data_IF_468900146706
#
_entry.id   IF_468900146706
#
_cell.length_a   1.000
_cell.length_b   1.000
_cell.length_c   1.000
_cell.angle_alpha   90.00
_cell.angle_beta   90.00
_cell.angle_gamma   90.00
#
_symmetry.space_group_name_H-M   'P 1'
#
loop_
_entity.id
_entity.type
_entity.pdbx_description
1 polymer ?
#
# COMPACT_ATOMS: atom_id res chain seq x y z
N UNK A 1 -11.64 10.89 8.11
CA UNK A 1 -11.11 9.72 8.91
C UNK A 1 -10.17 9.59 8.64
N UNK A 2 -9.07 9.59 9.82
CA UNK A 2 -7.47 9.04 9.54
C UNK A 2 -7.71 7.79 8.96
N UNK A 3 -6.81 7.26 7.31
CA UNK A 3 -6.95 5.78 7.17
C UNK A 3 -6.82 4.72 7.73
N UNK A 4 -5.60 4.95 8.53
CA UNK A 4 -5.36 3.82 9.46
C UNK A 4 -4.76 4.34 11.10
N UNK A 5 -5.65 3.93 12.12
CA UNK A 5 -5.24 4.14 13.36
C UNK A 5 -3.77 3.85 13.57
N UNK A 6 -2.94 4.33 14.39
CA UNK A 6 -1.54 4.18 15.06
C UNK A 6 -1.09 2.18 15.34
N UNK A 7 -2.54 2.41 16.16
CA UNK A 7 -2.75 0.48 16.36
C UNK A 7 -3.34 -0.24 15.29
N UNK A 8 -3.67 -0.02 14.73
CA UNK A 8 -3.86 -0.90 13.04
C UNK A 8 -3.03 -0.72 12.54
N UNK A 9 -2.06 0.11 11.93
CA UNK A 9 -0.24 0.09 11.37
C UNK A 9 0.19 -0.49 12.20
N UNK A 10 0.78 -0.53 12.83
CA UNK A 10 1.95 -1.45 13.72
C UNK A 10 1.71 -2.80 13.87
N UNK A 11 -0.10 -3.57 13.61
CA UNK A 11 -0.16 -4.41 13.38
C UNK A 11 0.03 -5.25 12.10
N UNK A 12 -0.53 -4.72 11.57
CA UNK A 12 -0.66 -5.01 9.63
C UNK A 12 0.64 -4.56 9.02
N UNK A 13 1.67 -3.35 9.80
CA UNK A 13 3.03 -3.06 9.22
C UNK A 13 3.61 -4.07 9.85
N UNK A 14 3.95 -4.68 11.28
CA UNK A 14 5.02 -5.36 11.77
C UNK A 14 4.88 -6.50 12.81
N UNK A 15 3.53 -6.64 13.07
CA UNK A 15 2.99 -8.11 13.88
C UNK A 15 2.79 -9.11 12.88
N UNK A 16 1.88 -8.53 11.61
CA UNK A 16 1.48 -9.70 10.67
C UNK A 16 2.62 -10.09 9.73
N UNK A 17 3.04 -9.26 9.14
CA UNK A 17 4.66 -9.56 8.33
C UNK A 17 5.80 -10.59 9.08
N UNK A 18 5.82 -9.95 10.44
CA UNK A 18 6.75 -10.76 11.08
C UNK A 18 6.51 -12.37 11.13
N UNK A 19 4.99 -12.62 11.71
CA UNK A 19 4.43 -13.68 11.87
C UNK A 19 4.40 -14.94 10.52
N UNK A 20 4.02 -14.11 9.42
CA UNK A 20 3.97 -14.49 7.66
C UNK A 20 5.52 -14.86 8.14
N UNK A 21 6.58 -14.16 7.98
CA UNK A 21 8.06 -14.32 7.58
C UNK A 21 7.89 -15.59 8.56
N UNK A 22 7.66 -15.67 9.42
CA UNK A 22 8.22 -16.68 10.87
C UNK A 22 7.80 -18.31 9.90
N UNK A 23 6.51 -18.29 9.78
CA UNK A 23 5.79 -19.42 8.94
C UNK A 23 6.57 -19.44 7.86
N UNK A 24 6.92 -18.46 7.15
CA UNK A 24 7.97 -18.75 5.57
C UNK A 24 8.77 -19.25 6.02
N UNK A 25 10.12 -18.73 6.77
CA UNK A 25 11.01 -19.35 7.39
C UNK A 25 11.27 -20.78 7.54
N UNK A 26 9.86 -21.25 8.62
CA UNK A 26 10.14 -22.93 8.94
C UNK A 26 9.66 -23.53 8.12
N UNK A 27 8.59 -23.26 7.09
CA UNK A 27 8.18 -23.78 6.01
C UNK A 27 9.58 -24.05 4.69
N UNK A 28 10.44 -23.28 4.80
CA UNK A 28 11.13 -23.05 3.64
C UNK A 28 12.58 -24.01 4.03
N UNK A 29 12.68 -23.88 5.70
CA UNK A 29 14.43 -23.81 5.67
C UNK A 29 13.96 -25.37 6.66
N UNK A 30 13.13 -25.81 6.91
CA UNK A 30 12.90 -27.17 7.97
C UNK A 30 11.37 -27.56 7.45
N UNK A 31 11.19 -28.37 6.00
CA UNK A 31 10.36 -28.93 5.12
C UNK A 31 9.66 -29.70 6.15
N UNK A 32 10.57 -30.99 7.11
CA UNK A 32 10.64 -32.11 6.88
C UNK A 32 9.53 -32.08 8.28
N UNK A 33 10.08 -31.17 9.25
CA UNK A 33 9.50 -30.34 10.47
C UNK A 33 7.91 -30.03 10.21
N UNK A 34 8.28 -28.97 9.32
CA UNK A 34 6.76 -28.30 8.80
C UNK A 34 6.30 -29.54 8.38
N UNK A 35 5.93 -30.40 7.52
CA UNK A 35 5.52 -31.69 7.11
C UNK A 35 4.61 -32.96 8.21
N UNK A 36 5.60 -32.82 9.22
CA UNK A 36 5.33 -33.70 10.62
C UNK A 36 4.35 -33.07 11.30
N UNK A 37 4.13 -31.86 11.10
CA UNK A 37 3.67 -30.98 12.43
C UNK A 37 2.91 -30.54 11.83
N UNK A 38 1.89 -30.82 10.27
CA UNK A 38 0.95 -30.46 10.30
C UNK A 38 -0.22 -31.28 10.62
N UNK A 39 0.31 -32.46 11.17
CA UNK A 39 -0.75 -33.72 12.08
C UNK A 39 -0.24 -34.24 13.16
N UNK A 40 -1.16 -34.37 13.96
CA UNK A 40 -0.39 -35.44 15.06
C UNK A 40 0.06 -36.96 14.65
N UNK A 41 1.33 -37.07 14.77
CA UNK A 41 1.68 -38.55 14.39
C UNK A 41 0.70 -39.48 14.51
N UNK A 42 0.17 -39.47 15.65
CA UNK A 42 -1.09 -40.51 15.96
C UNK A 42 -2.26 -41.08 15.48
N UNK A 43 -2.41 -39.67 14.23
CA UNK A 43 -3.37 -39.82 12.93
C UNK A 43 -2.69 -40.60 11.78
N UNK A 44 -1.85 -40.13 11.23
CA UNK A 44 -1.36 -40.59 9.65
C UNK A 44 0.36 -41.08 10.24
N UNK A 45 0.70 -42.12 10.80
CA UNK A 45 2.10 -42.28 10.53
C UNK A 45 2.94 -42.38 9.41
N UNK A 46 2.10 -42.75 8.11
CA UNK A 46 2.34 -43.39 7.06
C UNK A 46 3.17 -42.13 6.19
N UNK A 47 2.53 -40.95 6.53
CA UNK A 47 2.91 -39.70 6.12
C UNK A 47 4.04 -38.48 6.47
N UNK A 48 4.46 -39.13 7.53
CA UNK A 48 5.51 -38.12 8.52
C UNK A 48 6.95 -37.66 7.56
N UNK A 49 6.99 -38.62 7.10
CA UNK A 49 8.33 -38.65 6.08
C UNK A 49 8.09 -37.58 4.62
N UNK A 50 6.90 -37.56 4.47
CA UNK A 50 6.38 -36.48 3.16
C UNK A 50 7.62 -35.32 2.93
N UNK A 51 7.95 -34.40 3.80
CA UNK A 51 8.65 -33.49 3.51
C UNK A 51 9.98 -33.60 3.68
N UNK A 52 10.39 -34.69 3.98
CA UNK A 52 11.79 -35.52 3.62
C UNK A 52 11.92 -35.67 2.07
N UNK A 53 10.90 -35.91 1.09
CA UNK A 53 10.80 -35.99 -0.05
C UNK A 53 10.84 -34.84 -1.26
N UNK A 54 11.75 -35.44 -1.93
CA UNK A 54 11.42 -33.94 -2.84
C UNK A 54 10.17 -33.21 -3.03
N UNK A 55 9.17 -34.02 -3.72
CA UNK A 55 7.75 -33.47 -3.68
C UNK A 55 7.36 -32.59 -2.77
N UNK A 56 7.49 -32.94 -1.47
CA UNK A 56 6.68 -32.51 -0.58
C UNK A 56 7.76 -31.41 0.14
N UNK A 57 8.54 -31.38 -0.09
CA UNK A 57 9.55 -29.89 -0.14
C UNK A 57 9.33 -28.79 -0.82
N UNK A 58 8.87 -29.11 -2.39
CA UNK A 58 8.47 -28.25 -3.53
C UNK A 58 7.19 -27.73 -3.05
N UNK A 59 6.19 -28.65 -2.26
CA UNK A 59 5.34 -27.92 -2.22
C UNK A 59 5.17 -27.41 -0.84
N UNK A 60 5.89 -27.41 0.33
CA UNK A 60 6.13 -26.99 1.33
C UNK A 60 7.10 -25.71 1.08
N UNK A 61 7.93 -25.94 0.20
CA UNK A 61 8.61 -24.55 -0.54
C UNK A 61 7.48 -23.72 -0.79
N UNK A 62 6.74 -23.87 -1.93
CA UNK A 62 5.92 -23.03 -2.55
C UNK A 62 5.27 -22.26 -1.75
N UNK A 63 4.51 -23.00 -0.56
CA UNK A 63 3.34 -22.37 0.31
C UNK A 63 4.52 -21.36 1.08
N UNK A 64 5.82 -21.64 1.46
CA UNK A 64 6.86 -20.54 2.52
C UNK A 64 7.24 -19.35 1.70
N UNK A 65 7.34 -19.84 0.10
CA UNK A 65 7.63 -18.64 -0.54
C UNK A 65 6.51 -17.83 -1.09
N UNK A 66 4.97 -18.14 -0.95
CA UNK A 66 3.58 -17.32 -0.81
C UNK A 66 3.41 -16.42 1.00
N UNK A 67 4.20 -16.98 1.61
CA UNK A 67 4.42 -16.39 2.97
C UNK A 67 5.10 -15.05 3.06
N UNK A 68 6.37 -15.75 2.27
CA UNK A 68 7.12 -14.87 2.56
C UNK A 68 7.32 -13.50 1.61
N UNK A 69 6.01 -13.83 0.36
CA UNK A 69 6.03 -12.93 -0.86
C UNK A 69 4.61 -11.94 0.24
N UNK A 70 3.72 -12.13 0.55
CA UNK A 70 2.81 -11.53 1.63
C UNK A 70 3.31 -10.70 2.05
N UNK A 71 4.42 -11.16 3.02
CA UNK A 71 4.95 -9.85 3.80
C UNK A 71 5.85 -9.09 3.35
N UNK A 72 6.42 -9.50 2.45
CA UNK A 72 7.22 -8.58 1.82
C UNK A 72 6.32 -7.32 1.34
N UNK A 73 4.80 -7.70 0.85
CA UNK A 73 4.16 -6.74 0.11
C UNK A 73 3.87 -5.73 1.32
N UNK A 74 3.60 -6.66 2.24
CA UNK A 74 3.24 -5.65 3.90
C UNK A 74 4.12 -4.82 4.33
N UNK A 75 5.12 -5.02 4.08
CA UNK A 75 6.10 -4.55 4.53
C UNK A 75 6.81 -3.08 3.94
N UNK A 76 6.57 -3.56 2.70
CA UNK A 76 6.44 -2.25 1.11
C UNK A 76 5.50 -1.22 1.04
N UNK A 77 4.10 -1.85 1.14
CA UNK A 77 2.67 -1.15 0.59
C UNK A 77 2.76 -0.32 1.93
N UNK A 78 2.66 -0.49 3.48
CA UNK A 78 2.33 0.24 4.36
C UNK A 78 2.89 1.12 4.54
N UNK A 79 4.11 1.30 4.52
CA UNK A 79 5.01 2.77 4.59
C UNK A 79 4.50 3.36 3.94
N UNK A 80 4.47 3.06 2.48
CA UNK A 80 4.62 3.98 1.35
C UNK A 80 2.70 4.59 1.54
N UNK A 81 1.93 3.73 2.21
CA UNK A 81 0.42 4.29 2.27
C UNK A 81 0.56 5.12 3.54
N UNK A 82 1.22 5.19 4.41
CA UNK A 82 1.48 5.94 5.50
C UNK A 82 1.99 7.21 5.27
N UNK A 83 3.39 7.04 3.66
CA UNK A 83 3.88 8.63 3.38
C UNK A 83 2.81 9.40 2.75
N UNK A 84 1.85 8.83 2.14
CA UNK A 84 0.50 9.57 1.46
C UNK A 84 0.13 10.41 2.84
N UNK A 85 -0.50 11.79 1.50
CA UNK A 85 -1.48 12.44 2.36
C UNK A 85 -2.88 12.24 2.48
N UNK A 86 -3.59 12.17 3.94
CA UNK A 86 -4.91 11.91 3.98
C UNK A 86 -5.69 12.57 3.14
N UNK A 87 -6.22 11.28 2.47
CA UNK A 87 -6.84 11.66 1.46
C UNK A 87 -8.46 9.98 0.98
N UNK A 88 -9.18 10.79 0.38
CA UNK A 88 -10.12 9.50 0.47
C UNK A 88 -9.52 8.10 -0.47
N UNK A 89 -8.66 8.30 -1.01
CA UNK A 89 -7.65 7.36 -2.30
C UNK A 89 -7.03 6.86 -1.34
N UNK A 90 -5.84 7.05 0.01
CA UNK A 90 -5.58 6.61 0.96
C UNK A 90 -6.46 4.80 1.87
N UNK A 91 -7.40 5.51 1.87
CA UNK A 91 -8.50 4.57 2.50
C UNK A 91 -9.49 3.32 1.56
N UNK A 92 -8.90 4.08 0.08
CA UNK A 92 -9.46 2.79 -0.54
C UNK A 92 -8.49 1.89 -1.12
N UNK A 93 -6.93 2.70 -0.92
CA UNK A 93 -5.61 1.70 -0.81
C UNK A 93 -5.69 0.77 -0.01
N UNK A 94 -6.15 1.15 1.43
CA UNK A 94 -5.98 0.53 1.97
C UNK A 94 -6.83 -0.71 2.33
N UNK A 95 -8.03 -0.29 1.88
CA UNK A 95 -9.24 -1.37 1.20
C UNK A 95 -9.02 -2.05 0.51
N UNK A 96 -8.27 -1.82 -0.52
CA UNK A 96 -8.11 -2.45 -1.46
C UNK A 96 -6.61 -3.77 -1.10
N UNK A 97 -6.01 -3.79 -0.03
CA UNK A 97 -5.09 -4.36 0.15
C UNK A 97 -5.90 -5.32 1.25
N UNK A 98 -6.46 -4.70 1.82
CA UNK A 98 -7.44 -5.59 2.96
C UNK A 98 -7.82 -6.64 3.37
N UNK A 99 -8.94 -6.46 1.64
CA UNK A 99 -9.71 -7.10 1.32
C UNK A 99 -9.13 -8.21 0.70
N UNK A 100 -8.39 -8.68 -0.25
CA UNK A 100 -7.66 -9.57 -0.77
C UNK A 100 -7.05 -10.72 0.60
N UNK A 101 -6.29 -9.87 1.47
CA UNK A 101 -6.01 -10.34 2.91
C UNK A 101 -6.86 -11.20 3.47
N UNK A 102 -7.84 -10.37 3.72
CA UNK A 102 -9.13 -10.76 4.29
C UNK A 102 -9.75 -12.20 3.46
N UNK A 103 -10.08 -12.51 2.40
CA UNK A 103 -10.17 -13.45 1.78
C UNK A 103 -9.40 -14.92 1.76
N UNK A 104 -8.03 -14.10 1.72
CA UNK A 104 -6.65 -14.95 1.61
C UNK A 104 -6.40 -15.89 3.41
N UNK A 105 -6.75 -15.26 4.52
CA UNK A 105 -7.16 -15.33 5.85
C UNK A 105 -8.25 -16.62 6.06
N UNK A 106 -9.44 -16.33 5.17
CA UNK A 106 -10.48 -17.41 5.37
C UNK A 106 -10.28 -18.86 4.43
N UNK A 107 -9.89 -18.40 2.99
CA UNK A 107 -9.62 -19.40 2.18
C UNK A 107 -8.26 -20.45 3.17
N UNK A 108 -7.26 -19.85 3.79
CA UNK A 108 -6.57 -20.53 4.42
C UNK A 108 -6.62 -21.52 5.16
N UNK A 109 -7.49 -20.74 6.41
CA UNK A 109 -8.42 -21.69 7.84
C UNK A 109 -9.48 -22.95 6.98
N UNK A 110 -10.34 -22.29 6.12
CA UNK A 110 -10.85 -23.51 5.57
C UNK A 110 -10.25 -24.67 4.67
N UNK A 111 -8.80 -24.25 3.74
CA UNK A 111 -8.04 -25.26 2.93
C UNK A 111 -7.58 -26.08 4.17
N UNK A 112 -7.15 -25.57 5.41
CA UNK A 112 -6.11 -26.18 6.56
C UNK A 112 -7.19 -26.86 7.10
N UNK A 113 -8.41 -26.19 7.27
CA UNK A 113 -9.33 -27.54 8.32
C UNK A 113 -10.25 -28.38 7.26
N UNK A 114 -10.36 -28.15 6.28
CA UNK A 114 -11.32 -29.48 5.36
C UNK A 114 -10.64 -30.76 5.37
N UNK A 115 -9.19 -31.21 5.51
CA UNK A 115 -8.61 -32.18 5.64
C UNK A 115 -8.40 -32.90 6.66
N UNK A 116 -8.25 -31.90 7.94
CA UNK A 116 -8.69 -32.81 9.29
C UNK A 116 -9.78 -32.96 9.68
N UNK A 117 -9.29 -34.73 10.58
CA UNK A 117 -10.12 -35.62 10.91
C UNK A 117 -11.46 -34.90 11.82
N UNK A 118 -12.62 -35.09 11.42
CA UNK A 118 -13.62 -34.64 12.42
C UNK A 118 -12.76 -35.00 14.27
N UNK A 119 -12.53 -35.49 14.93
CA UNK A 119 -11.83 -36.20 16.00
C UNK A 119 -11.13 -34.93 16.01
N UNK A 120 -9.70 -34.67 15.70
CA UNK A 120 -8.93 -33.27 15.65
C UNK A 120 -9.83 -31.90 15.79
N UNK A 121 -11.01 -31.97 14.71
CA UNK A 121 -11.59 -30.44 14.21
C UNK A 121 -12.66 -30.39 15.79
N UNK A 122 -13.15 -31.31 16.30
CA UNK A 122 -13.69 -30.63 18.12
C UNK A 122 -12.58 -31.27 18.74
N UNK A 123 -11.49 -31.48 18.75
CA UNK A 123 -10.64 -31.26 19.51
C UNK A 123 -9.26 -29.89 19.71
N UNK A 124 -9.72 -28.61 19.71
CA UNK A 124 -8.60 -27.83 19.43
C UNK A 124 -7.45 -27.87 20.36
N UNK A 125 -7.58 -28.30 21.34
CA UNK A 125 -6.88 -28.60 22.84
C UNK A 125 -5.45 -29.41 22.21
N UNK A 126 -5.91 -30.66 21.16
CA UNK A 126 -4.95 -31.35 20.38
C UNK A 126 -4.27 -31.27 19.08
N UNK A 127 -4.37 -29.89 19.15
CA UNK A 127 -3.97 -29.28 17.87
C UNK A 127 -2.13 -29.03 18.11
N UNK A 128 -1.59 -29.24 17.04
CA UNK A 128 0.09 -29.39 16.69
C UNK A 128 0.14 -27.64 16.78
N UNK A 129 1.34 -27.13 17.24
CA UNK A 129 1.76 -25.83 17.54
C UNK A 129 1.27 -25.53 15.91
N UNK A 130 1.93 -26.05 15.00
CA UNK A 130 1.77 -25.42 13.13
C UNK A 130 0.13 -25.47 12.97
N UNK A 131 -0.73 -25.94 13.38
CA UNK A 131 -2.32 -25.99 12.94
C UNK A 131 -2.59 -24.98 14.00
N UNK A 132 -2.33 -24.25 15.43
CA UNK A 132 -2.30 -23.34 16.07
C UNK A 132 -2.00 -22.12 15.40
N UNK A 133 -0.71 -22.13 14.89
CA UNK A 133 0.24 -21.57 13.95
C UNK A 133 -1.12 -21.00 12.63
N UNK A 134 -1.81 -21.81 11.89
CA UNK A 134 -2.22 -21.52 10.68
C UNK A 134 -3.58 -20.97 11.49
N UNK A 135 -4.73 -21.70 12.16
CA UNK A 135 -5.96 -21.21 12.02
C UNK A 135 -5.56 -20.25 13.10
N UNK A 136 -5.55 -21.01 14.48
CA UNK A 136 -5.60 -20.10 15.60
C UNK A 136 -5.27 -18.28 15.14
N UNK A 137 -4.41 -18.23 15.16
CA UNK A 137 -3.36 -17.16 14.32
C UNK A 137 -4.12 -16.49 13.22
N UNK A 138 -3.88 -17.15 12.33
CA UNK A 138 -5.36 -15.97 11.14
C UNK A 138 -5.89 -15.86 11.22
N UNK A 139 -7.04 -16.50 12.14
CA UNK A 139 -8.51 -16.43 12.56
C UNK A 139 -8.21 -14.91 13.56
N UNK A 140 -7.27 -14.62 14.77
CA UNK A 140 -7.40 -13.58 14.85
C UNK A 140 -6.65 -12.43 14.32
N UNK A 141 -5.90 -12.48 13.45
CA UNK A 141 -5.53 -11.71 12.28
C UNK A 141 -6.76 -11.39 11.02
N UNK A 142 -7.93 -12.44 10.67
CA UNK A 142 -8.97 -12.23 10.48
C UNK A 142 -9.68 -11.39 11.22
N UNK A 143 -9.93 -11.32 12.73
CA UNK A 143 -10.78 -10.74 13.39
C UNK A 143 -10.11 -8.81 13.44
N UNK A 144 -9.34 -9.03 13.61
CA UNK A 144 -8.67 -7.31 13.46
C UNK A 144 -8.84 -6.81 12.26
N UNK A 145 -8.57 -7.63 10.92
CA UNK A 145 -8.77 -7.04 9.60
C UNK A 145 -10.83 -6.39 9.87
N UNK A 146 -11.25 -7.69 10.43
CA UNK A 146 -13.22 -7.38 10.42
C UNK A 146 -13.47 -5.77 11.54
N UNK A 147 -12.55 -5.78 12.46
CA UNK A 147 -12.54 -5.05 13.38
C UNK A 147 -12.29 -3.52 12.95
N UNK A 148 -11.32 -3.44 11.89
CA UNK A 148 -10.82 -2.95 10.67
C UNK A 148 -11.82 -1.90 10.02
N UNK A 149 -12.46 -2.92 9.61
CA UNK A 149 -14.08 -2.84 8.45
C UNK A 149 -15.15 -2.08 9.46
N UNK A 150 -15.49 -2.47 9.83
CA UNK A 150 -16.35 -1.92 10.91
C UNK A 150 -16.10 -0.97 11.66
N UNK A 151 -14.92 -0.51 11.40
CA UNK A 151 -14.68 1.12 12.21
C UNK A 151 -13.80 0.82 13.84
N UNK A 152 -14.34 -0.33 14.04
CA UNK A 152 -13.47 -0.49 15.20
C UNK A 152 -12.04 0.39 16.07
N UNK A 153 -12.26 1.31 16.80
CA UNK A 153 -11.35 2.04 17.03
C UNK A 153 -10.62 3.07 16.40
N UNK A 154 -11.64 3.19 14.81
CA UNK A 154 -11.01 4.45 14.94
C UNK A 154 -11.59 5.96 15.01
N UNK A 155 -10.76 7.01 15.93
CA UNK A 155 -11.78 8.02 16.89
C UNK A 155 -12.78 8.73 15.58
N UNK A 156 -14.17 8.31 15.99
CA UNK A 156 -15.11 9.33 15.11
C UNK A 156 -14.57 10.77 15.70
N UNK A 157 -14.32 11.57 14.15
CA UNK A 157 -14.67 13.03 14.55
C UNK A 157 -15.94 13.15 14.47
N UNK A 158 -16.63 12.59 15.64
CA UNK A 158 -17.84 13.83 15.62
C UNK A 158 -17.57 14.40 16.91
N UNK A 159 -17.28 15.78 16.60
CA UNK A 159 -16.80 16.73 18.19
C UNK A 159 -15.83 17.85 18.07
N UNK A 160 -15.20 17.80 16.69
CA UNK A 160 -14.49 19.09 16.27
C UNK A 160 -15.68 20.32 15.42
N UNK A 161 -16.36 20.48 16.18
CA UNK A 161 -16.85 21.85 15.92
C UNK A 161 -15.52 22.70 15.27
N UNK A 162 -15.46 23.41 13.86
CA UNK A 162 -14.39 24.15 13.89
C UNK A 162 -14.47 25.24 14.14
N UNK A 163 -14.19 25.81 15.56
CA UNK A 163 -13.97 26.54 16.08
C UNK A 163 -13.74 27.91 15.03
N UNK A 164 -14.99 28.54 14.65
CA UNK A 164 -14.60 29.48 13.60
C UNK A 164 -14.29 30.54 14.41
N UNK A 165 -12.98 30.34 13.55
CA UNK A 165 -11.48 31.22 13.45
C UNK A 165 -12.14 32.63 12.93
N UNK A 166 -12.75 33.40 14.41
CA UNK A 166 -13.34 35.14 13.61
C UNK A 166 -12.03 35.35 13.82
N UNK A 167 -12.16 36.01 12.46
CA UNK A 167 -11.45 36.53 11.23
C UNK A 167 -11.20 38.51 12.48
N UNK A 168 -10.26 38.85 12.93
CA UNK A 168 -9.99 39.48 13.79
C UNK A 168 -10.34 40.90 12.72
N UNK A 169 -11.42 41.75 13.04
CA UNK A 169 -11.39 43.21 12.81
C UNK A 169 -11.80 43.50 11.22
N UNK A 170 -12.85 43.94 10.92
CA UNK A 170 -13.12 44.50 9.54
C UNK A 170 -12.05 45.62 9.46
N UNK A 171 -11.57 45.47 8.35
CA UNK A 171 -10.55 46.54 7.77
C UNK A 171 -11.34 46.77 7.30
N UNK A 172 -11.98 48.17 6.82
CA UNK A 172 -13.27 49.20 5.48
C UNK A 172 -13.04 48.40 4.32
N UNK A 173 -13.49 48.24 3.98
CA UNK A 173 -13.48 47.77 2.41
C UNK A 173 -12.77 49.42 1.94
N UNK A 174 -11.84 49.46 1.42
CA UNK A 174 -11.51 50.39 0.31
C UNK A 174 -11.81 49.90 -0.75
N UNK A 175 -12.87 50.35 -1.58
CA UNK A 175 -13.32 49.94 -2.91
C UNK A 175 -12.55 50.65 -3.64
N UNK A 176 -11.46 50.15 -4.52
CA UNK A 176 -10.24 50.81 -5.86
C UNK A 176 -11.45 50.78 -6.86
N UNK A 177 -11.27 51.98 -7.02
CA UNK A 177 -12.01 51.59 -8.63
C UNK A 177 -11.75 51.36 -9.54
N UNK A 178 -12.13 49.79 -10.63
CA UNK A 178 -11.51 49.29 -11.65
C UNK A 178 -11.54 50.80 -12.70
N UNK A 179 -10.77 51.11 -13.67
CA UNK A 179 -10.89 51.72 -14.70
C UNK A 179 -11.41 50.92 -16.07
N UNK A 180 -12.50 51.89 -16.73
CA UNK A 180 -13.28 51.44 -17.63
C UNK A 180 -12.59 50.50 -18.75
N UNK A 181 -13.13 49.41 -18.75
CA UNK A 181 -12.50 48.88 -20.17
C UNK A 181 -13.25 49.67 -21.09
N UNK A 182 -12.24 49.85 -21.62
CA UNK A 182 -12.35 49.83 -23.33
C UNK A 182 -12.81 49.52 -24.23
N UNK A 183 -13.84 49.02 -25.37
CA UNK A 183 -13.53 47.67 -26.35
C UNK A 183 -12.97 48.45 -27.31
N UNK A 184 -11.54 48.02 -27.59
CA UNK A 184 -10.69 48.47 -29.05
C UNK A 184 -10.11 47.51 -29.42
N UNK A 185 -10.49 46.26 -29.18
CA UNK A 185 -9.46 44.88 -30.16
C UNK A 185 -10.18 44.26 -30.64
N UNK A 186 -11.41 44.11 -30.96
CA UNK A 186 -12.10 43.24 -32.32
C UNK A 186 -12.95 44.23 -33.31
N UNK A 187 -11.66 43.95 -34.28
CA UNK A 187 -11.99 44.45 -35.51
C UNK A 187 -12.14 43.40 -36.70
N UNK A 188 -13.60 43.04 -36.92
CA UNK A 188 -13.50 41.77 -37.68
C UNK A 188 -13.40 41.71 -39.14
N UNK A 189 -12.78 43.08 -39.61
CA UNK A 189 -12.35 43.34 -40.74
C UNK A 189 -10.87 43.00 -41.08
N UNK A 190 -10.08 43.07 -40.92
CA UNK A 190 -9.22 42.59 -41.46
C UNK A 190 -8.62 41.43 -42.64
N UNK A 191 -9.24 41.86 -44.07
CA UNK A 191 -8.72 40.93 -44.87
C UNK A 191 -7.67 39.95 -45.07
N UNK A 192 -7.33 38.99 -45.11
CA UNK A 192 -6.19 38.69 -45.23
C UNK A 192 -5.70 38.76 -47.07
N UNK A 193 -4.52 39.17 -47.38
CA UNK A 193 -3.89 39.43 -48.39
C UNK A 193 -2.59 38.48 -48.47
N UNK A 194 -2.68 37.62 -49.09
CA UNK A 194 -0.75 37.75 -49.72
C UNK A 194 -0.79 37.50 -51.08
N UNK A 195 0.37 37.28 -51.99
CA UNK A 195 1.49 36.54 -51.87
C UNK A 195 2.99 37.35 -52.19
N UNK A 196 4.01 36.80 -52.07
CA UNK A 196 5.28 36.67 -52.98
C UNK A 196 6.46 38.28 -52.58
N UNK A 197 7.62 37.84 -52.31
CA UNK A 197 8.34 37.45 -53.50
C UNK A 197 9.69 37.50 -52.69
N UNK A 198 10.82 36.14 -52.28
CA UNK A 198 12.21 35.97 -53.03
C UNK A 198 13.41 37.09 -51.93
N UNK A 199 14.32 36.71 -51.96
CA UNK A 199 15.89 37.32 -52.34
C UNK A 199 16.27 37.25 -50.93
N UNK A 200 17.33 36.45 -50.92
CA UNK A 200 18.55 36.34 -50.38
C UNK A 200 19.56 36.72 -51.32
N UNK A 201 20.81 37.37 -51.35
CA UNK A 201 21.90 36.86 -50.00
C UNK A 201 23.25 37.93 -49.97
N UNK A 202 23.89 38.12 -49.24
CA UNK A 202 25.05 38.85 -49.35
C UNK A 202 25.49 39.47 -47.61
N UNK A 203 26.37 40.00 -47.01
CA UNK A 203 27.67 39.44 -46.91
C UNK A 203 28.54 40.47 -46.08
N UNK A 204 29.60 39.75 -45.61
CA UNK A 204 30.90 40.16 -45.02
C UNK A 204 30.60 40.87 -43.49
N UNK A 205 30.92 40.17 -42.36
CA UNK A 205 32.78 39.57 -41.91
C UNK A 205 32.68 41.23 -41.37
N UNK A 206 33.39 41.52 -40.21
CA UNK A 206 34.36 41.73 -39.17
C UNK A 206 34.59 42.15 -37.91
N UNK A 207 35.00 41.34 -37.17
CA UNK A 207 36.02 42.05 -36.08
C UNK A 207 37.47 41.90 -36.62
N UNK A 208 38.22 42.95 -35.84
CA UNK A 208 39.17 42.76 -34.99
C UNK A 208 39.44 43.11 -33.98
N UNK A 209 40.02 42.48 -32.99
CA UNK A 209 40.58 42.49 -31.29
C UNK A 209 42.56 43.01 -31.16
N UNK A 210 42.74 45.09 -30.89
CA UNK A 210 44.03 44.63 -30.63
C UNK A 210 43.63 46.18 -29.71
N UNK A 211 44.11 46.16 -28.73
CA UNK A 211 45.02 46.31 -27.67
C UNK A 211 45.73 47.80 -27.66
N UNK A 212 45.78 48.20 -26.24
CA UNK A 212 46.89 48.64 -25.49
C UNK A 212 46.56 50.19 -25.36
N UNK A 213 47.49 50.71 -24.04
CA UNK A 213 47.45 51.96 -23.41
C UNK A 213 46.74 52.15 -22.17
N UNK A 214 47.30 51.79 -20.74
CA UNK A 214 48.72 51.79 -20.39
C UNK A 214 48.91 53.41 -19.88
N UNK A 215 48.10 54.54 -18.78
CA UNK A 215 49.41 55.54 -18.32
C UNK A 215 48.32 56.22 -17.34
N UNK A 216 48.89 55.86 -16.34
CA UNK A 216 48.96 57.07 -15.20
C UNK A 216 47.61 57.60 -14.81
#
# INVERSE_FOLDING_TARGET
MPALPKRYYYMFWLVEPFLTILGAGYAIFLPEKYASSLLPETVERSTIGIGATTRGQMVIGALGSCFFLIAMISFSLFPVIQSLPESPTKVSLVKALLIPLAIADLSHIVVTLIPLPISLFKSPANWTGLIHGNVTITIILFLVRMGWFLGIGIPSTEGTTPKRRRLPGSYGQVTVPLPPISPRWFDPHKHVDSPNTETTPDGSKRSPRKRRGRGA
#
